data_IF_260833255435
#
_entry.id   IF_260833255435
#
_cell.length_a   1.000
_cell.length_b   1.000
_cell.length_c   1.000
_cell.angle_alpha   90.00
_cell.angle_beta   90.00
_cell.angle_gamma   90.00
#
_symmetry.space_group_name_H-M   'P 1'
#
loop_
_entity.id
_entity.type
_entity.pdbx_description
1 polymer ?
#
# COMPACT_ATOMS: atom_id res chain seq x y z
N UNK A 1 -61.22 -3.89 -53.42
CA UNK A 1 -61.13 -3.03 -53.65
C UNK A 1 -60.06 -2.87 -53.28
N UNK A 2 -59.04 -2.87 -54.55
CA UNK A 2 -57.64 -2.15 -54.80
C UNK A 2 -56.88 -1.83 -53.49
N UNK A 3 -55.73 -1.75 -53.08
CA UNK A 3 -54.23 -1.97 -54.08
C UNK A 3 -52.95 -2.60 -53.53
N UNK A 4 -52.15 -3.18 -54.09
CA UNK A 4 -50.99 -3.22 -54.19
C UNK A 4 -49.98 -2.78 -53.66
N UNK A 5 -48.84 -3.18 -52.74
CA UNK A 5 -47.56 -2.86 -53.17
C UNK A 5 -46.85 -4.13 -52.87
N UNK A 6 -45.54 -4.55 -53.54
CA UNK A 6 -44.68 -5.47 -53.29
C UNK A 6 -43.11 -4.63 -53.61
N UNK A 7 -42.21 -5.06 -53.01
CA UNK A 7 -40.63 -5.04 -53.65
C UNK A 7 -39.96 -6.15 -52.82
N UNK A 8 -38.89 -6.34 -53.92
CA UNK A 8 -38.32 -7.61 -54.43
C UNK A 8 -37.18 -7.01 -53.63
N UNK A 9 -36.35 -8.39 -53.18
CA UNK A 9 -34.65 -8.66 -52.77
C UNK A 9 -34.11 -8.79 -54.01
N UNK A 10 -33.02 -8.10 -54.58
CA UNK A 10 -31.57 -8.79 -54.92
C UNK A 10 -30.50 -8.96 -54.21
N UNK A 11 -30.05 -10.09 -55.02
CA UNK A 11 -28.39 -10.24 -54.67
C UNK A 11 -27.53 -10.28 -55.49
N UNK A 12 -26.24 -10.04 -54.74
CA UNK A 12 -25.42 -9.18 -55.82
C UNK A 12 -23.94 -10.35 -55.23
N UNK A 13 -23.28 -11.30 -56.72
CA UNK A 13 -22.20 -12.37 -56.70
C UNK A 13 -20.73 -10.67 -56.58
N UNK A 14 -19.73 -11.16 -55.90
CA UNK A 14 -18.55 -10.55 -56.00
C UNK A 14 -17.48 -10.75 -57.62
N UNK A 15 -17.25 -9.92 -57.58
CA UNK A 15 -16.29 -9.52 -58.93
C UNK A 15 -14.93 -9.79 -58.80
N UNK A 16 -14.37 -10.77 -59.00
CA UNK A 16 -12.56 -10.89 -59.55
C UNK A 16 -11.73 -9.68 -59.72
N UNK A 17 -10.55 -9.08 -59.88
CA UNK A 17 -9.66 -7.98 -60.24
C UNK A 17 -7.92 -8.76 -59.56
N UNK A 18 -7.31 -8.71 -60.60
CA UNK A 18 -5.94 -9.12 -60.46
C UNK A 18 -4.98 -8.51 -59.70
N UNK A 19 -4.37 -8.88 -58.93
CA UNK A 19 -2.91 -8.29 -57.75
C UNK A 19 -1.66 -8.70 -58.81
N UNK A 20 -1.25 -6.74 -58.98
CA UNK A 20 -0.05 -7.34 -59.91
C UNK A 20 0.82 -6.76 -58.22
N UNK A 21 2.06 -7.59 -58.66
CA UNK A 21 2.78 -7.56 -57.56
C UNK A 21 3.78 -6.62 -57.92
N UNK A 22 3.89 -5.54 -57.14
CA UNK A 22 5.64 -4.69 -57.41
C UNK A 22 6.00 -5.24 -56.22
N UNK A 23 7.12 -5.41 -56.26
CA UNK A 23 8.31 -5.75 -54.81
C UNK A 23 8.57 -4.23 -54.81
N UNK A 24 8.57 -3.62 -53.47
CA UNK A 24 9.24 -3.13 -52.66
C UNK A 24 9.73 -3.69 -51.53
N UNK A 25 11.39 -3.47 -51.49
CA UNK A 25 12.36 -3.68 -50.36
C UNK A 25 11.94 -2.95 -49.49
N UNK A 26 12.08 -2.74 -48.36
CA UNK A 26 12.01 -2.22 -46.69
C UNK A 26 11.22 -2.61 -45.30
N UNK A 27 11.73 -3.23 -44.91
CA UNK A 27 10.78 -3.95 -43.87
C UNK A 27 11.12 -2.72 -43.11
N UNK A 28 9.62 -2.09 -42.40
CA UNK A 28 9.43 -0.93 -41.22
C UNK A 28 10.28 -1.77 -40.14
N UNK A 29 11.29 -1.12 -39.64
CA UNK A 29 11.18 -0.83 -38.58
C UNK A 29 10.83 -1.16 -37.08
N UNK A 30 9.94 -1.80 -36.12
CA UNK A 30 9.50 -1.68 -35.22
C UNK A 30 9.55 -0.33 -34.44
N UNK A 31 8.31 0.13 -34.53
CA UNK A 31 8.22 1.58 -34.08
C UNK A 31 7.74 1.51 -32.71
N UNK A 32 8.18 2.41 -31.42
CA UNK A 32 7.65 1.60 -30.27
C UNK A 32 6.83 2.10 -30.40
N UNK A 33 5.51 1.99 -29.93
CA UNK A 33 3.84 2.31 -29.96
C UNK A 33 3.90 3.57 -28.71
N UNK A 34 3.04 4.50 -30.07
CA UNK A 34 3.05 6.31 -29.27
C UNK A 34 2.60 6.48 -28.06
N UNK A 35 3.41 6.57 -26.95
CA UNK A 35 3.13 7.08 -25.85
C UNK A 35 4.06 7.02 -24.91
N UNK A 36 5.11 6.17 -24.96
CA UNK A 36 6.54 5.57 -24.13
C UNK A 36 7.46 7.12 -24.67
N UNK A 37 7.18 8.55 -23.55
CA UNK A 37 8.15 9.35 -23.42
C UNK A 37 9.21 8.46 -22.40
N UNK A 38 10.34 8.09 -23.05
CA UNK A 38 10.96 7.55 -22.87
C UNK A 38 11.54 7.96 -20.91
N UNK A 39 11.17 7.11 -20.30
CA UNK A 39 11.41 7.58 -18.73
C UNK A 39 13.01 6.97 -18.29
N UNK A 40 13.89 7.52 -19.06
CA UNK A 40 15.24 7.56 -18.45
C UNK A 40 15.91 8.55 -17.85
N UNK A 41 14.58 9.52 -17.22
CA UNK A 41 14.90 10.45 -16.50
C UNK A 41 15.56 12.06 -17.78
N UNK A 42 15.42 11.83 -19.00
CA UNK A 42 15.85 12.74 -19.61
C UNK A 42 17.57 12.61 -20.59
N UNK A 43 18.19 11.31 -19.13
CA UNK A 43 19.73 11.39 -19.89
C UNK A 43 19.67 10.37 -21.01
N UNK A 44 21.13 10.60 -21.98
CA UNK A 44 20.70 9.53 -22.99
C UNK A 44 21.28 8.68 -22.38
N UNK A 45 20.89 7.57 -22.85
CA UNK A 45 21.47 5.65 -22.63
C UNK A 45 22.61 5.65 -22.87
N UNK A 46 23.64 5.22 -22.40
CA UNK A 46 25.26 4.62 -23.31
C UNK A 46 24.58 3.15 -23.61
N UNK A 47 23.89 2.53 -23.45
CA UNK A 47 23.45 0.79 -23.54
C UNK A 47 23.56 0.74 -24.87
N UNK A 48 24.49 -0.03 -25.66
CA UNK A 48 23.99 -0.38 -27.19
C UNK A 48 22.85 -1.44 -26.68
N UNK A 49 21.68 -1.29 -28.09
CA UNK A 49 20.97 -2.71 -28.01
C UNK A 49 21.63 -4.08 -28.12
N UNK A 50 20.87 -4.91 -27.28
CA UNK A 50 21.84 -6.50 -27.26
C UNK A 50 21.72 -7.05 -28.42
N UNK A 51 22.44 -7.09 -29.52
CA UNK A 51 22.60 -7.74 -30.85
C UNK A 51 22.83 -9.21 -31.54
N UNK A 52 22.68 -10.21 -29.35
CA UNK A 52 23.24 -11.91 -29.85
C UNK A 52 21.82 -12.28 -29.44
N UNK A 53 22.18 -13.62 -29.90
CA UNK A 53 21.06 -14.65 -29.59
C UNK A 53 20.57 -14.56 -28.46
N UNK A 54 21.08 -14.38 -27.62
CA UNK A 54 20.71 -14.51 -26.06
C UNK A 54 20.99 -15.85 -25.37
N UNK A 55 21.00 -15.51 -23.68
CA UNK A 55 20.86 -16.86 -23.17
C UNK A 55 20.24 -16.64 -22.23
N UNK A 56 19.67 -18.22 -22.96
CA UNK A 56 18.42 -18.68 -22.04
C UNK A 56 18.75 -19.31 -20.15
N UNK A 57 18.16 -19.09 -19.73
CA UNK A 57 18.29 -19.74 -18.13
C UNK A 57 16.98 -20.01 -18.02
N UNK A 58 16.78 -21.72 -17.48
CA UNK A 58 16.29 -22.33 -17.76
C UNK A 58 15.96 -23.53 -16.56
N UNK A 59 17.42 -23.49 -15.73
CA UNK A 59 17.62 -24.42 -14.94
C UNK A 59 18.32 -23.54 -13.67
N UNK A 60 18.08 -23.77 -12.55
CA UNK A 60 18.38 -23.22 -11.10
C UNK A 60 20.05 -23.10 -11.39
N UNK A 61 20.49 -22.19 -10.92
CA UNK A 61 22.56 -21.87 -11.21
C UNK A 61 22.47 -22.87 -9.75
N UNK A 62 23.49 -23.69 -9.74
CA UNK A 62 24.66 -24.63 -9.65
C UNK A 62 25.73 -24.05 -8.65
N UNK A 63 26.25 -22.56 -9.25
CA UNK A 63 27.30 -21.78 -9.06
C UNK A 63 26.76 -20.28 -9.22
N UNK A 64 27.61 -19.81 -8.71
CA UNK A 64 27.34 -18.32 -8.62
C UNK A 64 27.68 -17.94 -10.44
N UNK A 65 26.23 -16.88 -10.78
CA UNK A 65 26.47 -16.61 -11.90
C UNK A 65 26.79 -15.13 -12.42
N UNK A 66 27.59 -15.11 -13.44
CA UNK A 66 27.03 -13.59 -13.73
C UNK A 66 26.69 -13.08 -15.19
N UNK A 67 25.79 -12.55 -15.75
CA UNK A 67 24.70 -12.24 -16.82
C UNK A 67 25.38 -10.86 -17.40
N UNK A 68 26.05 -10.70 -17.73
CA UNK A 68 26.40 -9.93 -18.76
C UNK A 68 26.34 -9.20 -19.81
N UNK A 69 26.62 -7.89 -20.19
CA UNK A 69 25.66 -7.35 -21.24
C UNK A 69 25.84 -7.70 -22.37
N UNK A 70 26.97 -8.38 -22.89
CA UNK A 70 27.83 -8.66 -23.90
C UNK A 70 27.04 -10.02 -24.43
N UNK A 71 26.57 -11.00 -23.33
CA UNK A 71 25.13 -12.23 -23.35
C UNK A 71 23.88 -11.82 -23.11
N UNK A 72 23.29 -10.69 -23.37
CA UNK A 72 22.55 -10.36 -23.24
C UNK A 72 21.61 -10.15 -25.07
N UNK A 73 20.32 -10.70 -24.97
CA UNK A 73 19.28 -10.28 -23.86
C UNK A 73 19.58 -12.35 -23.06
N UNK A 74 19.33 -11.80 -21.49
CA UNK A 74 18.86 -13.07 -20.42
C UNK A 74 17.56 -13.35 -20.68
N UNK A 75 17.17 -15.04 -21.15
CA UNK A 75 15.88 -15.26 -21.30
C UNK A 75 15.63 -15.93 -20.14
N UNK A 76 14.49 -15.55 -19.28
CA UNK A 76 13.86 -16.62 -17.98
C UNK A 76 12.47 -16.78 -18.75
N UNK A 77 12.36 -18.27 -19.44
CA UNK A 77 11.31 -19.01 -20.25
C UNK A 77 10.73 -19.56 -19.30
N UNK A 78 10.95 -19.35 -17.55
CA UNK A 78 9.37 -20.30 -17.40
C UNK A 78 9.64 -19.81 -15.68
N UNK A 79 9.61 -20.63 -14.44
CA UNK A 79 10.13 -20.44 -13.45
C UNK A 79 11.45 -20.75 -12.99
N UNK A 80 12.20 -19.72 -12.69
CA UNK A 80 13.66 -19.94 -12.36
C UNK A 80 13.94 -19.68 -10.89
N UNK A 81 14.22 -20.49 -10.33
CA UNK A 81 14.70 -20.81 -8.80
C UNK A 81 16.55 -20.54 -8.38
N UNK A 82 16.44 -19.01 -7.69
CA UNK A 82 17.78 -18.41 -7.15
C UNK A 82 18.47 -19.39 -5.64
N UNK A 83 18.70 -20.54 -5.44
CA UNK A 83 18.38 -21.38 -4.69
C UNK A 83 19.66 -20.09 -3.52
N UNK A 84 19.25 -20.62 -1.77
CA UNK A 84 20.13 -20.48 -1.18
C UNK A 84 21.55 -20.35 -1.12
N UNK A 85 22.63 -19.35 -0.85
CA UNK A 85 23.85 -19.49 -0.64
C UNK A 85 24.30 -19.25 -2.39
N UNK A 86 23.69 -19.00 -3.49
CA UNK A 86 23.84 -18.80 -4.82
C UNK A 86 23.48 -17.14 -4.86
N UNK A 87 24.62 -16.09 -5.66
CA UNK A 87 24.34 -15.27 -6.12
C UNK A 87 24.04 -15.13 -7.80
N UNK A 88 22.95 -14.24 -8.13
CA UNK A 88 23.24 -13.88 -9.87
C UNK A 88 23.74 -12.40 -9.59
N UNK A 89 24.84 -11.94 -10.23
CA UNK A 89 25.17 -10.76 -10.97
C UNK A 89 24.69 -9.94 -12.03
N UNK A 90 23.65 -9.55 -12.21
CA UNK A 90 23.46 -8.60 -13.66
C UNK A 90 24.03 -7.30 -13.87
N UNK A 91 25.37 -7.19 -14.68
CA UNK A 91 25.96 -6.23 -15.27
C UNK A 91 25.57 -4.90 -15.89
N UNK A 92 25.92 -3.89 -15.23
CA UNK A 92 25.31 -2.67 -16.36
C UNK A 92 25.06 -2.73 -17.83
N UNK A 93 23.97 -2.32 -17.82
CA UNK A 93 23.68 -2.57 -19.48
C UNK A 93 23.13 -3.78 -20.21
N UNK A 94 22.93 -4.58 -18.96
CA UNK A 94 22.25 -6.11 -19.23
C UNK A 94 20.85 -6.03 -19.37
N UNK A 95 20.15 -6.96 -20.27
CA UNK A 95 18.60 -7.17 -20.08
C UNK A 95 18.52 -8.15 -19.77
N UNK A 96 17.17 -8.47 -19.24
CA UNK A 96 16.45 -9.71 -18.82
C UNK A 96 15.19 -9.52 -19.60
N UNK A 97 14.67 -10.77 -20.32
CA UNK A 97 13.78 -10.76 -21.00
C UNK A 97 12.94 -11.77 -19.80
N UNK A 98 11.78 -11.40 -19.35
CA UNK A 98 11.02 -12.05 -18.63
C UNK A 98 9.74 -12.76 -19.60
N UNK A 99 9.55 -13.95 -19.72
CA UNK A 99 8.75 -14.89 -21.12
C UNK A 99 7.34 -14.41 -20.40
N UNK A 100 6.40 -14.83 -21.12
CA UNK A 100 4.75 -14.70 -20.45
C UNK A 100 4.76 -15.61 -19.12
N UNK A 101 4.05 -14.77 -18.47
CA UNK A 101 4.07 -15.62 -16.57
C UNK A 101 5.45 -16.43 -16.13
N UNK A 102 6.62 -15.66 -16.90
CA UNK A 102 7.62 -16.48 -16.40
C UNK A 102 8.06 -15.61 -14.52
N UNK A 103 8.91 -16.57 -13.68
CA UNK A 103 8.54 -16.25 -12.28
C UNK A 103 10.37 -16.40 -12.06
N UNK A 104 10.70 -15.29 -11.46
CA UNK A 104 12.35 -15.43 -10.63
C UNK A 104 11.82 -15.94 -8.84
N UNK A 105 12.18 -17.05 -8.74
CA UNK A 105 12.04 -17.17 -7.44
C UNK A 105 13.40 -17.58 -6.39
N UNK A 106 13.83 -16.44 -5.80
CA UNK A 106 15.03 -16.19 -4.80
C UNK A 106 15.05 -15.81 -3.78
N UNK A 107 16.05 -17.37 -2.87
CA UNK A 107 16.20 -17.75 -1.75
C UNK A 107 18.23 -17.07 -1.51
N UNK A 108 18.69 -16.81 -2.68
CA UNK A 108 19.74 -16.43 -2.62
C UNK A 108 19.78 -14.97 -2.81
N UNK A 109 21.03 -14.28 -3.40
CA UNK A 109 21.21 -12.85 -4.23
C UNK A 109 21.12 -12.25 -5.29
N UNK A 110 20.10 -11.56 -5.68
CA UNK A 110 20.17 -10.98 -6.92
C UNK A 110 20.59 -9.54 -6.98
N UNK A 111 21.39 -9.52 -7.30
CA UNK A 111 22.68 -8.36 -7.63
C UNK A 111 22.30 -7.88 -8.86
N UNK A 112 21.27 -6.54 -9.15
CA UNK A 112 21.57 -5.73 -10.37
C UNK A 112 21.82 -4.27 -9.80
N UNK A 113 23.32 -4.05 -10.11
CA UNK A 113 23.82 -2.17 -9.51
C UNK A 113 24.11 -1.80 -11.27
N UNK A 114 22.85 -0.90 -11.46
CA UNK A 114 23.33 -0.57 -12.77
C UNK A 114 23.95 0.97 -12.53
N UNK A 115 24.36 1.62 -13.52
CA UNK A 115 24.35 3.25 -13.62
C UNK A 115 23.95 4.33 -14.38
N UNK A 116 23.89 5.51 -14.07
CA UNK A 116 22.57 6.52 -14.54
C UNK A 116 22.47 6.05 -16.00
N UNK A 117 23.64 6.24 -17.21
CA UNK A 117 23.53 6.15 -18.03
C UNK A 117 24.10 4.73 -18.45
N UNK A 118 23.81 3.51 -17.80
CA UNK A 118 24.14 2.63 -17.75
C UNK A 118 22.75 1.51 -17.15
N UNK A 119 21.65 1.66 -17.27
CA UNK A 119 20.76 1.15 -16.37
C UNK A 119 20.54 -0.31 -16.96
N UNK A 120 19.59 -1.28 -15.99
CA UNK A 120 19.50 -2.58 -15.71
C UNK A 120 18.06 -2.39 -16.07
N UNK A 121 17.98 -3.26 -17.52
CA UNK A 121 16.64 -3.42 -17.71
C UNK A 121 15.84 -5.47 -17.79
N UNK A 122 15.04 -5.63 -16.50
CA UNK A 122 13.78 -6.69 -16.92
C UNK A 122 12.60 -6.02 -17.89
N UNK A 123 12.59 -6.44 -18.73
CA UNK A 123 11.37 -6.65 -19.44
C UNK A 123 10.60 -7.86 -20.31
N UNK A 124 9.74 -7.28 -20.73
CA UNK A 124 8.86 -8.78 -21.20
C UNK A 124 9.33 -9.18 -22.55
N UNK A 125 9.55 -10.53 -22.33
CA UNK A 125 10.42 -11.37 -23.41
C UNK A 125 9.39 -11.63 -24.53
N UNK A 126 7.61 -11.27 -24.39
CA UNK A 126 7.02 -11.29 -25.08
C UNK A 126 6.05 -10.09 -25.34
N UNK A 127 5.97 -9.53 -26.50
CA UNK A 127 5.12 -8.48 -26.80
C UNK A 127 3.77 -8.24 -26.25
N UNK A 128 3.43 -7.31 -25.57
CA UNK A 128 2.17 -7.34 -24.97
C UNK A 128 2.08 -8.24 -23.75
N UNK A 129 2.53 -9.55 -23.08
CA UNK A 129 2.16 -10.74 -22.23
C UNK A 129 3.09 -9.91 -21.09
N UNK A 130 2.58 -9.68 -20.02
CA UNK A 130 3.54 -9.43 -18.61
C UNK A 130 4.26 -11.08 -17.78
N UNK A 131 5.33 -10.72 -17.76
CA UNK A 131 5.71 -11.71 -16.71
C UNK A 131 4.85 -11.94 -15.05
N UNK A 132 5.24 -12.99 -14.33
CA UNK A 132 4.56 -12.95 -13.42
C UNK A 132 5.20 -12.66 -12.07
N UNK A 133 6.77 -12.78 -11.68
CA UNK A 133 7.02 -12.02 -10.68
C UNK A 133 8.49 -12.21 -10.05
N UNK A 134 9.22 -11.22 -9.79
CA UNK A 134 9.88 -11.60 -9.02
C UNK A 134 10.16 -11.88 -7.44
N UNK A 135 9.93 -13.31 -6.88
CA UNK A 135 9.57 -13.42 -5.76
C UNK A 135 10.79 -13.52 -5.06
N UNK A 136 10.99 -12.85 -3.83
CA UNK A 136 12.18 -12.66 -2.63
C UNK A 136 11.56 -13.75 -1.56
N UNK A 137 11.97 -15.29 -0.92
CA UNK A 137 11.48 -15.74 -0.01
C UNK A 137 12.51 -15.16 1.75
N UNK A 138 12.39 -16.05 2.45
CA UNK A 138 13.50 -16.38 3.41
C UNK A 138 14.93 -16.09 3.45
N UNK A 139 15.65 -15.62 3.77
CA UNK A 139 16.78 -15.33 3.39
C UNK A 139 17.58 -14.52 1.78
N UNK A 140 16.71 -14.19 1.23
CA UNK A 140 16.92 -13.61 -0.02
C UNK A 140 17.41 -12.57 0.61
N UNK A 141 18.39 -11.50 -0.63
CA UNK A 141 18.85 -10.26 -0.61
C UNK A 141 18.33 -10.27 -2.24
N UNK A 142 17.97 -8.90 -2.35
CA UNK A 142 17.68 -8.22 -3.96
C UNK A 142 18.51 -6.71 -3.32
N UNK A 143 18.76 -6.29 -4.72
CA UNK A 143 19.61 -5.31 -4.43
C UNK A 143 19.38 -4.85 -6.30
N UNK A 144 18.46 -3.31 -6.02
CA UNK A 144 18.55 -2.90 -7.82
C UNK A 144 19.00 -1.32 -7.40
N UNK A 145 20.11 -1.05 -8.32
CA UNK A 145 19.86 -0.08 -8.55
C UNK A 145 19.80 0.70 -10.03
N UNK A 146 19.26 1.96 -10.40
CA UNK A 146 19.46 2.16 -11.97
C UNK A 146 18.96 1.10 -12.19
N UNK A 147 18.00 0.51 -12.11
CA UNK A 147 17.26 -0.75 -13.06
C UNK A 147 15.86 -0.23 -13.16
N UNK A 148 15.08 -0.48 -14.74
CA UNK A 148 13.97 -0.83 -15.11
C UNK A 148 13.14 -1.88 -14.92
N UNK A 149 12.37 -2.00 -14.23
CA UNK A 149 11.23 -3.36 -14.24
C UNK A 149 10.00 -2.87 -14.90
N UNK A 150 10.19 -3.60 -16.18
CA UNK A 150 8.53 -3.31 -16.81
C UNK A 150 7.91 -4.28 -16.69
N UNK A 151 6.89 -4.32 -16.61
CA UNK A 151 5.60 -5.60 -17.44
C UNK A 151 5.35 -6.60 -16.56
N UNK A 152 5.87 -6.80 -15.03
CA UNK A 152 5.45 -8.38 -14.35
C UNK A 152 3.94 -7.94 -13.75
N UNK A 153 3.60 -8.68 -12.67
CA UNK A 153 2.45 -9.17 -11.93
C UNK A 153 1.45 -9.44 -12.27
N UNK A 154 2.06 -10.08 -13.35
CA UNK A 154 0.49 -11.12 -13.87
C UNK A 154 -0.43 -12.08 -13.36
N UNK A 155 -1.72 -11.39 -13.20
CA UNK A 155 -2.52 -12.54 -12.28
C UNK A 155 -2.88 -13.55 -12.82
N UNK A 156 -2.85 -13.86 -11.60
CA UNK A 156 -3.44 -15.63 -11.35
C UNK A 156 -4.86 -15.98 -10.63
N UNK A 157 -6.08 -14.70 -11.50
CA UNK A 157 -6.88 -14.90 -10.87
C UNK A 157 -7.81 -13.11 -10.89
N UNK A 158 -8.85 -13.48 -10.40
CA UNK A 158 -9.50 -11.75 -10.59
C UNK A 158 -9.00 -10.83 -9.48
N UNK A 159 -8.06 -11.03 -7.98
CA UNK A 159 -7.43 -10.27 -7.32
C UNK A 159 -6.52 -9.43 -7.78
N UNK A 160 -6.84 -8.06 -7.97
CA UNK A 160 -6.13 -7.23 -8.85
C UNK A 160 -4.80 -6.60 -7.61
N UNK A 161 -4.42 -7.25 -6.95
CA UNK A 161 -3.49 -7.13 -5.57
C UNK A 161 -2.88 -8.32 -5.12
N UNK A 162 -3.40 -9.13 -5.67
CA UNK A 162 -3.09 -11.02 -5.71
C UNK A 162 -1.36 -11.10 -5.60
N UNK A 163 -0.72 -10.25 -6.64
CA UNK A 163 0.53 -10.65 -7.24
C UNK A 163 1.07 -8.90 -7.29
N UNK A 164 2.72 -8.83 -7.51
CA UNK A 164 3.98 -7.68 -7.18
C UNK A 164 4.71 -7.95 -8.66
N UNK A 165 4.83 -7.41 -9.36
CA UNK A 165 6.46 -7.43 -10.15
C UNK A 165 6.93 -7.71 -9.27
N UNK A 166 7.37 -7.29 -8.61
CA UNK A 166 8.00 -7.49 -7.02
C UNK A 166 7.24 -8.36 -5.86
N UNK A 167 7.77 -9.56 -5.74
CA UNK A 167 6.80 -10.02 -4.22
C UNK A 167 8.18 -10.14 -3.24
N UNK A 168 8.41 -9.49 -2.23
CA UNK A 168 9.33 -9.52 -1.23
C UNK A 168 8.22 -9.90 0.00
N UNK A 169 8.74 -11.47 0.20
CA UNK A 169 8.10 -11.79 1.42
C UNK A 169 9.53 -12.67 2.03
N UNK A 170 9.22 -12.39 3.44
CA UNK A 170 10.40 -12.80 4.46
C UNK A 170 9.87 -13.90 5.18
N UNK A 171 10.58 -13.78 6.12
CA UNK A 171 9.85 -14.84 7.86
C UNK A 171 8.48 -13.74 8.42
N UNK A 172 7.72 -14.42 8.42
CA UNK A 172 5.91 -13.78 9.04
C UNK A 172 6.00 -13.53 10.57
N UNK A 173 7.29 -14.32 10.86
CA UNK A 173 7.23 -14.62 12.57
C UNK A 173 8.29 -14.06 13.31
N UNK A 174 9.07 -13.34 12.56
CA UNK A 174 10.35 -12.39 12.42
C UNK A 174 10.19 -10.92 12.43
N UNK A 175 10.89 -10.10 13.26
CA UNK A 175 10.99 -8.68 12.74
C UNK A 175 11.40 -7.94 11.13
N UNK A 176 10.81 -7.11 10.93
CA UNK A 176 10.67 -6.92 8.91
C UNK A 176 12.18 -6.90 8.93
N UNK A 177 12.45 -7.39 8.04
CA UNK A 177 13.35 -8.05 6.99
C UNK A 177 14.17 -7.01 5.88
N UNK A 178 14.71 -6.32 5.69
CA UNK A 178 15.54 -5.90 4.63
C UNK A 178 15.92 -6.53 3.88
N UNK A 179 15.12 -7.07 2.87
CA UNK A 179 15.34 -7.86 1.90
C UNK A 179 15.20 -7.15 0.45
N UNK A 180 14.63 -5.83 0.59
CA UNK A 180 14.90 -5.35 -1.06
C UNK A 180 15.47 -3.95 -0.82
N UNK A 181 16.77 -3.96 -1.16
CA UNK A 181 17.11 -2.96 -1.69
C UNK A 181 17.06 -1.93 -2.56
N UNK A 182 16.80 -0.57 -3.16
CA UNK A 182 16.59 0.29 -4.09
C UNK A 182 17.07 1.27 -4.32
N UNK A 183 18.04 1.99 -5.31
CA UNK A 183 18.27 3.11 -5.59
C UNK A 183 17.94 3.58 -6.71
N UNK A 184 17.56 4.53 -7.41
CA UNK A 184 16.86 4.96 -8.57
C UNK A 184 16.30 3.65 -9.60
N UNK A 185 15.39 3.14 -8.68
CA UNK A 185 14.47 2.30 -10.02
C UNK A 185 13.47 3.02 -10.35
N UNK A 186 12.91 1.79 -11.30
CA UNK A 186 11.52 2.29 -11.54
C UNK A 186 10.85 1.51 -12.20
N UNK A 187 9.94 0.53 -11.65
CA UNK A 187 8.73 -0.55 -11.59
C UNK A 187 7.68 0.31 -12.17
N UNK A 188 7.24 -0.34 -13.28
CA UNK A 188 6.25 -0.02 -14.75
C UNK A 188 5.39 -0.82 -15.06
N UNK A 189 4.19 -0.58 -16.16
CA UNK A 189 3.20 -1.46 -16.72
C UNK A 189 3.41 -2.71 -16.20
N UNK A 190 2.99 -2.74 -14.70
CA UNK A 190 2.43 -3.68 -14.64
C UNK A 190 1.13 -4.02 -14.46
N UNK A 191 0.64 -5.57 -14.86
CA UNK A 191 -0.84 -5.86 -14.46
C UNK A 191 -1.47 -6.09 -13.26
N UNK A 192 -0.93 -6.62 -12.49
CA UNK A 192 -1.32 -5.92 -10.63
C UNK A 192 -0.59 -4.93 -10.01
N UNK A 193 0.21 -5.41 -9.01
CA UNK A 193 0.70 -4.33 -7.86
C UNK A 193 2.09 -3.99 -8.93
N UNK A 194 2.95 -3.07 -8.17
CA UNK A 194 4.11 -2.96 -8.42
C UNK A 194 5.38 -3.83 -7.54
N UNK A 195 4.76 -3.24 -6.42
CA UNK A 195 5.33 -4.45 -5.26
C UNK A 195 4.50 -4.83 -4.40
N UNK A 196 4.59 -6.02 -4.16
CA UNK A 196 4.05 -6.60 -3.18
C UNK A 196 5.08 -7.14 -1.74
N UNK A 197 4.57 -6.44 -1.11
CA UNK A 197 5.97 -6.33 0.63
C UNK A 197 4.89 -7.15 1.71
N UNK A 198 5.11 -8.27 2.32
CA UNK A 198 4.84 -9.31 3.10
C UNK A 198 5.35 -10.25 3.72
N UNK A 199 4.95 -10.92 4.68
CA UNK A 199 5.34 -11.82 5.57
C UNK A 199 6.57 -11.24 6.32
N UNK A 200 6.40 -10.46 6.80
CA UNK A 200 7.98 -9.72 7.60
C UNK A 200 8.97 -9.41 6.38
N UNK A 201 8.51 -9.16 5.30
CA UNK A 201 10.08 -8.51 4.36
C UNK A 201 9.61 -7.10 4.18
N UNK A 202 10.56 -6.33 3.98
CA UNK A 202 10.82 -4.91 3.62
C UNK A 202 11.87 -4.54 3.02
N UNK A 203 12.02 -3.34 2.73
CA UNK A 203 13.03 -2.60 1.99
C UNK A 203 14.31 -2.44 3.09
N UNK A 204 15.39 -2.58 2.43
CA UNK A 204 16.79 -2.14 3.37
C UNK A 204 17.08 -0.57 3.40
N UNK A 205 17.62 -0.79 4.76
CA UNK A 205 18.33 0.94 4.74
C UNK A 205 18.78 1.44 3.69
N UNK A 206 18.74 2.82 3.44
CA UNK A 206 19.40 3.97 2.45
C UNK A 206 18.54 3.29 0.87
N UNK A 207 17.79 2.49 0.87
CA UNK A 207 16.90 2.60 -0.12
C UNK A 207 15.91 4.08 -0.86
N UNK A 208 16.23 4.50 -1.78
CA UNK A 208 15.74 5.69 -2.05
C UNK A 208 15.34 5.87 -3.59
N UNK A 209 14.47 6.81 -4.14
CA UNK A 209 14.43 7.27 -5.59
C UNK A 209 13.61 6.06 -6.42
N UNK A 210 13.17 5.10 -5.65
CA UNK A 210 11.65 4.47 -6.33
C UNK A 210 10.81 4.95 -6.74
N UNK A 211 10.78 4.67 -8.18
CA UNK A 211 9.57 5.51 -9.06
C UNK A 211 7.96 3.71 -9.49
N UNK A 212 6.99 4.02 -8.76
CA UNK A 212 6.09 2.75 -9.36
C UNK A 212 4.92 4.11 -10.46
N UNK A 213 4.81 3.63 -11.38
CA UNK A 213 3.58 3.58 -12.51
C UNK A 213 3.20 3.06 -13.67
N UNK A 214 2.32 3.93 -14.07
CA UNK A 214 1.32 3.22 -15.51
C UNK A 214 1.05 1.95 -14.79
N UNK A 215 0.90 1.28 -13.50
CA UNK A 215 0.32 -0.17 -13.50
C UNK A 215 -0.95 0.24 -13.12
N UNK A 216 -1.40 -0.93 -13.62
CA UNK A 216 -3.17 -0.83 -13.75
C UNK A 216 -3.90 -1.29 -12.34
N UNK A 217 -3.22 -1.22 -11.42
CA UNK A 217 -3.94 -1.27 -9.64
C UNK A 217 -2.58 -0.55 -9.04
N UNK A 218 -2.74 -0.54 -8.03
CA UNK A 218 -1.70 0.29 -6.80
C UNK A 218 -0.40 0.26 -6.75
N UNK A 219 0.01 1.15 -6.66
CA UNK A 219 1.68 0.98 -6.52
C UNK A 219 2.44 -0.23 -5.73
N UNK A 220 1.91 -0.06 -4.51
CA UNK A 220 2.32 -0.77 -3.09
C UNK A 220 1.19 -1.69 -2.36
N UNK A 221 1.29 -3.08 -1.85
CA UNK A 221 0.49 -3.16 -1.02
C UNK A 221 1.46 -3.83 -0.07
N UNK A 222 1.65 -3.46 1.23
CA UNK A 222 2.83 -3.25 2.19
C UNK A 222 2.16 -3.64 3.60
N UNK A 223 2.66 -4.90 4.37
CA UNK A 223 2.54 -5.07 5.67
C UNK A 223 2.67 -3.91 6.73
N UNK A 224 1.87 -3.15 7.80
CA UNK A 224 1.85 -2.56 8.47
C UNK A 224 3.11 -2.17 9.31
N UNK A 225 3.75 -3.41 9.59
CA UNK A 225 5.07 -3.53 10.22
C UNK A 225 6.11 -3.01 9.21
N UNK A 226 5.89 -3.40 8.42
CA UNK A 226 7.09 -2.69 7.25
C UNK A 226 6.70 -1.26 6.62
N UNK A 227 5.64 -1.11 6.82
CA UNK A 227 5.10 0.16 6.24
C UNK A 227 6.39 1.57 6.35
N UNK A 228 7.23 1.42 7.81
CA UNK A 228 8.57 2.18 7.75
C UNK A 228 9.36 2.04 7.26
N UNK A 229 9.58 1.23 5.98
CA UNK A 229 10.43 0.88 5.50
C UNK A 229 10.65 1.75 4.00
N UNK A 230 9.06 1.89 3.90
CA UNK A 230 9.14 2.43 2.22
C UNK A 230 9.80 3.93 1.88
N UNK A 231 10.82 3.68 0.59
CA UNK A 231 11.82 4.69 0.45
C UNK A 231 11.46 6.13 -0.31
N UNK A 232 12.24 6.89 -0.11
CA UNK A 232 11.57 8.12 -1.16
C UNK A 232 11.30 7.58 -2.66
N UNK A 233 10.78 8.55 -3.11
CA UNK A 233 10.03 8.38 -4.47
C UNK A 233 8.69 8.48 -4.95
N UNK A 234 8.32 8.49 -6.28
CA UNK A 234 7.01 8.76 -6.79
C UNK A 234 6.30 7.78 -7.01
N UNK A 235 4.96 7.79 -6.69
CA UNK A 235 3.98 6.49 -6.32
C UNK A 235 2.93 6.51 -6.90
N UNK A 236 2.69 7.77 -7.84
CA UNK A 236 1.95 7.86 -8.92
C UNK A 236 1.66 7.84 -10.17
N UNK A 237 0.62 7.81 -11.22
CA UNK A 237 0.22 7.50 -12.27
C UNK A 237 0.12 6.16 -12.71
N UNK A 238 -0.72 5.58 -11.61
CA UNK A 238 -0.95 4.23 -11.45
C UNK A 238 -2.44 4.28 -11.57
N UNK A 239 -3.81 3.01 -11.74
CA UNK A 239 -5.00 3.07 -11.86
C UNK A 239 -5.62 3.79 -10.51
N UNK A 240 -4.80 3.64 -9.53
CA UNK A 240 -4.87 4.17 -8.02
C UNK A 240 -3.59 4.18 -7.64
N UNK A 241 -3.57 5.25 -7.36
CA UNK A 241 -2.85 6.54 -6.41
C UNK A 241 -2.34 6.22 -5.02
N UNK A 242 -2.15 4.85 -4.95
CA UNK A 242 -2.66 4.83 -3.18
C UNK A 242 -1.62 4.19 -2.80
N UNK A 243 -1.14 3.53 -1.59
CA UNK A 243 -0.33 2.53 -0.67
C UNK A 243 -0.91 1.67 0.27
N UNK A 244 -1.52 0.63 -0.25
CA UNK A 244 -2.16 -0.68 0.70
C UNK A 244 -1.49 -0.54 1.68
N UNK A 245 -2.08 -0.66 2.73
CA UNK A 245 -1.97 -0.95 4.35
C UNK A 245 -2.72 -2.03 4.62
N UNK A 246 -2.72 -3.70 4.76
CA UNK A 246 -4.14 -4.59 4.39
C UNK A 246 -4.94 -4.63 5.71
N UNK A 247 -4.34 -4.42 6.88
CA UNK A 247 -4.96 -3.95 7.91
C UNK A 247 -5.58 -5.46 8.52
N UNK A 248 -4.90 -6.70 8.08
CA UNK A 248 -5.21 -7.90 8.35
C UNK A 248 -5.47 -8.26 9.80
N UNK A 249 -4.98 -7.59 10.36
CA UNK A 249 -4.81 -8.06 11.75
C UNK A 249 -3.61 -9.34 11.93
N UNK A 250 -2.91 -9.54 13.62
CA UNK A 250 -2.06 -10.62 13.79
C UNK A 250 -0.44 -10.54 13.05
N UNK A 251 -0.30 -11.07 11.78
CA UNK A 251 0.54 -10.54 11.44
C UNK A 251 1.14 -9.84 10.50
N UNK A 252 0.32 -8.88 10.24
CA UNK A 252 0.36 -7.54 9.70
C UNK A 252 0.32 -6.49 10.97
N UNK A 253 -0.07 -6.74 12.11
CA UNK A 253 0.41 -5.15 12.57
C UNK A 253 1.21 -4.82 13.10
N UNK A 254 1.74 -3.30 13.17
CA UNK A 254 2.40 -2.48 13.61
C UNK A 254 3.28 -3.39 15.16
N UNK A 255 4.35 -4.11 15.19
CA UNK A 255 4.91 -4.93 15.98
C UNK A 255 5.83 -3.81 16.35
N UNK A 256 6.68 -3.07 15.59
CA UNK A 256 8.05 -2.08 15.65
C UNK A 256 7.53 -1.28 15.95
N UNK A 257 8.71 -0.47 16.35
CA UNK A 257 8.56 1.03 15.75
C UNK A 257 8.37 1.44 14.50
N UNK A 258 7.07 2.01 13.78
CA UNK A 258 7.02 2.33 12.91
C UNK A 258 6.56 3.70 12.03
N UNK A 259 7.67 4.68 11.27
CA UNK A 259 7.32 5.88 10.78
C UNK A 259 5.95 6.13 9.25
N UNK A 260 5.34 5.78 9.45
CA UNK A 260 4.67 6.72 7.76
C UNK A 260 4.98 7.91 7.50
N UNK A 261 5.89 8.11 6.48
CA UNK A 261 6.29 9.02 5.12
C UNK A 261 5.27 9.71 4.81
N UNK A 262 4.92 10.84 4.43
CA UNK A 262 4.38 11.28 3.20
C UNK A 262 5.07 11.41 1.98
N UNK A 263 4.82 10.37 1.52
CA UNK A 263 5.00 9.71 -0.07
C UNK A 263 4.45 10.44 -1.06
N UNK A 264 3.45 11.44 -0.91
CA UNK A 264 3.14 12.41 -2.24
C UNK A 264 1.65 11.52 -2.42
N UNK A 265 1.30 10.56 -1.83
CA UNK A 265 0.63 9.37 -2.44
C UNK A 265 -0.71 9.32 -0.72
N UNK A 266 -1.78 8.96 -0.85
CA UNK A 266 -2.13 8.73 0.40
C UNK A 266 -1.82 6.83 0.58
N UNK A 267 -2.32 6.90 1.93
CA UNK A 267 -2.46 4.99 2.33
C UNK A 267 -3.94 4.46 2.52
N UNK A 268 -3.93 3.70 1.32
CA UNK A 268 -5.29 2.90 1.74
C UNK A 268 -5.51 1.99 2.79
N UNK A 269 -6.24 1.98 4.01
CA UNK A 269 -6.43 1.09 5.07
C UNK A 269 -7.20 0.06 5.36
N UNK A 270 -6.38 -1.26 5.12
CA UNK A 270 -8.21 -2.48 4.71
C UNK A 270 -8.06 -2.85 2.65
N UNK A 271 -8.64 -1.63 2.35
CA UNK A 271 -8.34 -1.70 1.03
C UNK A 271 -8.60 -3.29 0.50
N UNK A 272 -8.62 -3.74 -1.12
CA UNK A 272 -9.20 -4.84 -1.57
C UNK A 272 -8.82 -6.09 -0.97
N UNK A 273 -7.84 -6.18 0.21
CA UNK A 273 -7.85 -7.51 0.66
C UNK A 273 -8.97 -7.37 1.99
N UNK A 274 -9.55 -6.37 2.16
CA UNK A 274 -10.98 -7.22 3.30
C UNK A 274 -10.43 -6.87 4.62
N UNK A 275 -9.20 -6.89 4.77
CA UNK A 275 -8.71 -6.38 6.38
C UNK A 275 -9.83 -5.21 7.26
N UNK A 276 -9.74 -5.57 8.72
CA UNK A 276 -10.76 -4.60 9.43
C UNK A 276 -9.98 -4.02 10.22
N UNK A 277 -8.81 -4.07 10.75
CA UNK A 277 -7.92 -3.55 11.70
C UNK A 277 -6.50 -3.12 11.43
N UNK A 278 -6.07 -1.96 11.03
CA UNK A 278 -4.55 -1.78 11.15
C UNK A 278 -4.21 -1.60 12.65
N UNK A 279 -3.51 -2.31 13.31
CA UNK A 279 -3.22 -2.45 14.62
C UNK A 279 -2.02 -2.70 14.96
N UNK A 280 -1.38 -1.71 16.10
CA UNK A 280 -0.45 -1.45 17.06
C UNK A 280 -0.24 -2.23 17.93
N UNK A 281 0.73 -2.87 18.18
CA UNK A 281 0.59 -3.87 19.02
C UNK A 281 1.82 -4.68 19.03
N UNK A 282 2.40 -4.90 20.52
CA UNK A 282 3.51 -5.73 20.46
C UNK A 282 3.66 -6.75 21.97
N UNK A 283 4.32 -7.42 21.73
CA UNK A 283 4.76 -8.48 23.17
C UNK A 283 5.85 -7.62 23.48
N UNK A 284 5.73 -7.79 24.85
CA UNK A 284 7.28 -7.22 25.74
C UNK A 284 7.69 -5.92 25.49
N UNK A 285 7.49 -5.62 24.60
CA UNK A 285 7.33 -4.31 23.42
C UNK A 285 6.37 -3.45 23.39
N UNK A 286 6.56 -2.24 23.51
CA UNK A 286 5.23 -0.80 22.88
C UNK A 286 5.66 -0.45 21.80
N UNK A 287 5.37 -1.01 20.71
CA UNK A 287 5.89 -0.45 19.54
C UNK A 287 4.69 1.10 19.42
N UNK A 288 5.22 2.38 18.56
CA UNK A 288 4.90 3.27 18.37
C UNK A 288 4.64 3.54 16.85
N UNK A 289 3.61 3.61 16.20
CA UNK A 289 2.86 4.06 15.46
C UNK A 289 3.12 6.00 15.21
N UNK A 290 4.56 6.05 14.47
CA UNK A 290 3.98 7.71 13.94
C UNK A 290 3.82 8.18 12.71
N UNK A 291 3.02 8.90 12.49
CA UNK A 291 2.62 9.01 11.22
C UNK A 291 2.92 11.08 10.64
N UNK A 292 3.69 10.90 9.83
CA UNK A 292 4.36 12.82 9.93
C UNK A 292 3.04 13.10 9.09
N UNK A 293 3.61 14.84 9.54
CA UNK A 293 2.43 15.81 8.79
C UNK A 293 2.58 15.67 7.26
N UNK A 294 1.12 15.75 6.75
CA UNK A 294 0.56 16.05 5.52
C UNK A 294 0.41 13.89 4.80
N UNK A 295 0.43 13.39 5.77
CA UNK A 295 0.42 11.59 5.71
C UNK A 295 -1.66 12.06 5.35
N UNK A 296 -2.04 11.19 4.75
CA UNK A 296 -3.33 11.07 4.47
C UNK A 296 -3.88 9.25 4.44
N UNK A 297 -4.09 9.09 5.76
CA UNK A 297 -4.97 7.76 5.48
C UNK A 297 -6.51 7.58 5.30
N UNK A 298 -6.69 6.64 4.04
CA UNK A 298 -7.93 6.62 3.96
C UNK A 298 -8.60 5.05 4.14
N UNK A 299 -9.49 4.98 5.15
CA UNK A 299 -10.28 3.87 5.16
C UNK A 299 -11.19 3.25 4.91
N UNK A 300 -11.71 1.87 4.58
CA UNK A 300 -12.39 1.07 3.88
C UNK A 300 -13.40 1.22 4.82
N UNK A 301 -14.79 0.50 4.58
CA UNK A 301 -16.12 0.31 5.27
C UNK A 301 -15.18 -0.23 6.58
N UNK A 302 -16.19 0.34 7.47
CA UNK A 302 -15.71 -0.72 9.05
C UNK A 302 -14.23 -0.99 9.14
N UNK A 303 -13.43 -0.10 8.67
CA UNK A 303 -11.85 -0.46 9.05
C UNK A 303 -11.58 0.36 10.04
N UNK A 304 -11.21 0.09 11.57
CA UNK A 304 -10.19 0.79 12.37
C UNK A 304 -8.83 1.18 12.32
N UNK A 305 -8.76 1.97 12.82
CA UNK A 305 -6.82 2.15 13.29
C UNK A 305 -6.97 1.85 14.98
N UNK A 306 -6.41 0.65 15.84
CA UNK A 306 -6.79 0.02 16.21
C UNK A 306 -5.02 0.39 17.47
N UNK A 307 -5.16 0.65 18.64
CA UNK A 307 -4.09 0.85 19.48
C UNK A 307 -4.36 0.32 20.59
N UNK A 308 -3.95 -1.39 20.86
CA UNK A 308 -4.02 -2.02 21.86
C UNK A 308 -3.53 -1.74 22.95
N UNK A 309 -3.66 -2.24 24.09
CA UNK A 309 -3.11 -2.52 25.55
C UNK A 309 -3.95 -3.93 26.00
N UNK A 310 -3.20 -4.50 26.61
CA UNK A 310 -3.86 -5.37 27.98
C UNK A 310 -4.61 -4.14 28.75
N UNK A 311 -5.05 -4.67 29.88
CA UNK A 311 -5.69 -4.06 30.85
C UNK A 311 -4.85 -3.36 31.94
N UNK A 312 -3.98 -3.38 32.09
CA UNK A 312 -2.72 -2.95 32.76
C UNK A 312 -1.63 -2.07 32.27
N UNK A 313 -1.69 -2.48 30.92
CA UNK A 313 -0.13 -1.92 30.39
C UNK A 313 -0.17 -1.55 28.98
N UNK A 314 0.15 -0.38 28.81
CA UNK A 314 0.18 -0.36 27.10
C UNK A 314 0.27 -1.32 26.37
N UNK A 315 0.18 -1.48 25.57
CA UNK A 315 0.87 -2.65 24.34
C UNK A 315 1.17 -2.31 22.62
N UNK A 316 0.84 -0.78 22.93
CA UNK A 316 1.11 0.13 21.49
C UNK A 316 0.79 1.78 21.83
N UNK A 317 1.40 2.36 20.87
CA UNK A 317 1.12 3.53 20.81
C UNK A 317 1.09 4.52 19.50
N UNK A 318 0.70 5.68 19.82
CA UNK A 318 0.12 6.27 18.53
C UNK A 318 1.16 7.84 18.57
N UNK A 319 1.66 8.00 17.31
CA UNK A 319 1.79 9.64 17.68
C UNK A 319 1.74 10.47 16.12
N UNK A 320 0.85 11.31 16.15
CA UNK A 320 0.45 12.32 14.84
C UNK A 320 1.16 13.13 15.10
N UNK A 321 2.26 13.48 14.28
CA UNK A 321 2.70 14.34 14.10
C UNK A 321 2.09 15.83 12.62
N UNK A 322 0.86 16.08 13.03
CA UNK A 322 0.33 17.22 11.77
C UNK A 322 1.39 18.21 12.44
N UNK A 323 0.88 19.14 11.41
CA UNK A 323 1.40 20.54 11.46
C UNK A 323 -0.02 21.62 11.18
N UNK A 324 -0.24 22.94 11.22
CA UNK A 324 -1.28 23.29 11.14
C UNK A 324 -1.46 23.94 9.82
N UNK A 325 -0.41 24.00 9.08
CA UNK A 325 -0.16 24.13 7.19
C UNK A 325 -0.73 23.06 7.27
N UNK A 326 -0.45 21.45 7.47
CA UNK A 326 -0.21 20.43 6.45
C UNK A 326 -0.51 19.45 7.65
N UNK A 327 -1.75 18.88 7.71
CA UNK A 327 -2.59 17.94 8.87
C UNK A 327 -2.24 16.48 8.23
N UNK A 328 -2.12 15.96 9.33
CA UNK A 328 -2.42 14.68 9.19
C UNK A 328 -4.18 14.33 9.07
N UNK A 329 -4.48 13.55 7.98
CA UNK A 329 -5.70 13.08 7.56
C UNK A 329 -6.33 11.90 7.80
N UNK A 330 -7.18 11.39 8.55
CA UNK A 330 -7.93 10.53 8.69
C UNK A 330 -9.45 10.29 7.90
N UNK A 331 -9.70 9.49 7.12
CA UNK A 331 -10.98 9.90 5.96
C UNK A 331 -11.52 8.82 5.96
N UNK A 332 -12.25 8.65 5.08
CA UNK A 332 -13.69 7.49 4.27
C UNK A 332 -12.35 7.28 3.10
N UNK A 333 -12.60 5.81 2.37
CA UNK A 333 -12.21 5.55 1.06
C UNK A 333 -13.07 5.62 -0.06
N UNK A 334 -14.63 5.79 0.70
CA UNK A 334 -15.82 5.25 -0.54
C UNK A 334 -15.94 7.02 -1.13
N UNK A 335 -16.15 6.51 -2.20
CA UNK A 335 -16.42 7.49 -3.42
C UNK A 335 -17.65 8.54 -3.04
N UNK A 336 -18.53 8.27 -2.38
CA UNK A 336 -19.36 9.34 -1.43
C UNK A 336 -19.00 9.21 -0.07
N UNK A 337 -18.10 10.10 0.41
CA UNK A 337 -17.91 9.91 1.88
C UNK A 337 -19.17 10.15 2.90
N UNK A 338 -18.88 9.40 3.67
CA UNK A 338 -20.28 9.67 4.74
C UNK A 338 -19.69 9.05 6.34
N UNK A 339 -20.73 9.90 7.00
CA UNK A 339 -20.42 9.85 8.20
C UNK A 339 -20.51 8.09 8.88
N UNK A 340 -19.58 6.99 9.63
CA UNK A 340 -19.60 6.05 10.37
C UNK A 340 -19.25 5.35 9.01
N UNK A 341 -18.69 5.88 7.83
CA UNK A 341 -18.32 5.06 6.94
C UNK A 341 -17.07 3.94 7.30
N UNK A 342 -16.17 4.40 8.17
CA UNK A 342 -15.20 4.09 8.77
C UNK A 342 -15.09 3.67 10.46
N UNK A 343 -14.88 2.86 11.13
CA UNK A 343 -15.02 2.80 12.76
C UNK A 343 -14.34 4.20 13.45
N UNK A 344 -13.34 4.64 13.12
CA UNK A 344 -12.57 5.26 14.29
C UNK A 344 -11.31 5.06 14.75
N UNK A 345 -10.75 5.57 15.41
CA UNK A 345 -9.25 5.92 16.03
C UNK A 345 -9.47 5.02 17.07
N UNK A 346 -8.95 3.86 17.66
CA UNK A 346 -9.45 3.30 19.09
C UNK A 346 -8.25 3.02 19.62
N UNK A 347 -8.43 3.50 21.05
CA UNK A 347 -7.33 3.32 22.09
C UNK A 347 -8.07 2.42 23.06
N UNK A 348 -7.42 1.29 23.19
CA UNK A 348 -7.32 -0.07 24.50
C UNK A 348 -6.98 0.10 25.60
N UNK A 349 -7.27 -0.34 26.69
CA UNK A 349 -6.67 -0.58 28.06
C UNK A 349 -5.94 0.75 28.29
N UNK A 350 -4.70 0.73 28.78
CA UNK A 350 -3.89 1.95 29.22
C UNK A 350 -3.15 2.37 28.54
N UNK A 351 -3.67 4.18 28.30
CA UNK A 351 -3.19 4.58 27.21
C UNK A 351 -1.56 4.56 27.47
N UNK A 352 -0.51 4.56 26.65
CA UNK A 352 0.84 4.76 26.90
C UNK A 352 1.25 6.54 26.92
N UNK A 353 1.99 6.88 27.34
CA UNK A 353 2.67 8.07 27.82
C UNK A 353 2.66 8.82 26.50
N UNK A 354 3.61 8.40 25.35
CA UNK A 354 3.84 8.46 24.52
C UNK A 354 2.71 8.87 23.35
N UNK A 355 1.27 8.64 23.63
CA UNK A 355 0.25 8.72 22.77
C UNK A 355 -0.11 10.08 22.78
N UNK A 356 0.09 10.50 21.78
CA UNK A 356 -0.21 12.05 20.95
C UNK A 356 -0.95 11.96 19.36
N UNK A 357 -1.98 12.55 19.32
CA UNK A 357 -3.19 13.62 18.07
C UNK A 357 -3.14 15.08 18.02
N UNK A 358 -1.96 15.32 17.84
CA UNK A 358 -1.56 17.13 17.41
C UNK A 358 -1.94 17.16 15.78
N UNK A 359 -2.74 18.20 15.64
CA UNK A 359 -2.81 18.48 14.10
C UNK A 359 -3.36 17.95 13.00
N UNK A 360 -4.27 17.24 13.93
CA UNK A 360 -5.20 15.89 12.39
C UNK A 360 -6.56 16.45 11.97
N UNK A 361 -7.28 15.74 10.53
CA UNK A 361 -8.17 16.17 10.57
C UNK A 361 -8.62 14.63 10.41
N UNK A 362 -9.82 14.25 11.31
CA UNK A 362 -10.40 13.21 11.05
C UNK A 362 -12.01 13.09 10.92
N UNK A 363 -12.72 12.80 9.62
CA UNK A 363 -13.75 12.55 8.94
C UNK A 363 -14.24 11.26 8.75
N UNK A 364 -15.77 11.71 9.11
CA UNK A 364 -16.49 10.28 8.13
C UNK A 364 -16.28 9.06 9.24
N UNK A 365 -15.88 9.24 10.68
CA UNK A 365 -15.39 8.11 11.73
C UNK A 365 -17.10 8.21 12.60
N UNK A 366 -17.27 7.34 13.75
CA UNK A 366 -18.12 6.88 14.08
C UNK A 366 -18.91 5.86 13.71
N UNK A 367 -18.22 4.86 12.89
CA UNK A 367 -19.20 3.25 12.41
C UNK A 367 -19.22 2.35 13.97
N UNK A 368 -19.90 1.40 14.07
CA UNK A 368 -20.13 0.54 14.86
C UNK A 368 -18.56 -0.50 15.19
N UNK A 369 -18.16 0.13 16.32
CA UNK A 369 -17.09 0.19 16.83
C UNK A 369 -16.95 -1.87 17.39
N UNK A 370 -18.20 -2.26 18.16
CA UNK A 370 -18.36 -3.21 18.77
C UNK A 370 -17.53 -3.48 20.24
N UNK A 371 -17.42 -2.01 20.64
CA UNK A 371 -16.40 -1.88 21.66
C UNK A 371 -17.31 -1.99 23.06
N UNK A 372 -17.11 -2.27 24.42
CA UNK A 372 -18.10 -1.93 25.36
C UNK A 372 -16.70 -1.16 25.98
N UNK A 373 -17.35 0.19 26.95
CA UNK A 373 -16.74 0.93 27.55
C UNK A 373 -17.20 1.19 28.83
N UNK A 374 -16.85 2.20 29.62
CA UNK A 374 -17.09 2.80 30.99
C UNK A 374 -17.50 4.30 31.02
N UNK A 375 -17.63 4.37 29.31
CA UNK A 375 -18.33 5.79 29.61
C UNK A 375 -19.92 6.27 29.80
N UNK A 376 -20.04 7.66 29.98
CA UNK A 376 -21.85 7.61 30.69
C UNK A 376 -22.62 7.72 29.29
N UNK A 377 -23.49 7.63 28.75
CA UNK A 377 -24.39 7.33 28.33
C UNK A 377 -25.22 8.86 28.65
N UNK A 378 -25.89 9.75 27.34
CA UNK A 378 -26.62 10.79 27.41
C UNK A 378 -27.35 11.06 26.81
N UNK A 379 -28.87 10.47 26.89
CA UNK A 379 -29.01 9.97 28.29
C UNK A 379 -28.69 8.67 28.53
N UNK A 380 -28.86 8.21 30.09
CA UNK A 380 -28.09 7.15 30.48
C UNK A 380 -29.14 5.83 29.72
N UNK A 381 -30.49 5.83 29.19
CA UNK A 381 -30.91 4.87 28.81
C UNK A 381 -30.56 4.68 27.32
N UNK A 382 -29.89 5.69 26.43
CA UNK A 382 -28.90 5.34 24.74
C UNK A 382 -28.23 4.39 25.52
N UNK A 383 -28.03 2.63 24.19
CA UNK A 383 -27.77 1.96 24.30
C UNK A 383 -25.54 2.58 24.31
N UNK A 384 -25.27 1.67 25.04
CA UNK A 384 -23.60 1.72 24.19
C UNK A 384 -22.56 1.47 23.38
N UNK A 385 -23.78 2.32 22.56
CA UNK A 385 -23.01 2.23 21.41
C UNK A 385 -21.56 3.07 21.26
N UNK A 386 -20.24 2.87 21.73
CA UNK A 386 -19.38 3.37 22.07
C UNK A 386 -18.73 3.85 20.24
N UNK A 387 -19.39 4.21 19.85
CA UNK A 387 -19.60 4.94 17.99
C UNK A 387 -18.70 6.16 18.14
N UNK A 388 -17.77 6.34 18.16
CA UNK A 388 -17.10 8.15 18.01
C UNK A 388 -15.66 8.29 17.13
N UNK A 389 -15.43 9.37 17.15
CA UNK A 389 -14.53 9.27 15.69
C UNK A 389 -12.94 9.01 16.64
N UNK A 390 -12.76 9.17 17.53
CA UNK A 390 -11.67 8.40 18.43
C UNK A 390 -12.25 7.86 19.75
N UNK A 391 -12.37 6.53 20.22
CA UNK A 391 -12.72 5.94 21.66
C UNK A 391 -11.60 5.53 22.40
N UNK A 392 -11.38 6.11 23.21
CA UNK A 392 -10.33 5.50 24.33
C UNK A 392 -11.52 4.39 25.26
N UNK A 393 -10.88 3.78 25.42
CA UNK A 393 -11.67 2.38 26.07
C UNK A 393 -10.47 1.74 27.20
N UNK A 394 -10.98 2.02 28.44
CA UNK A 394 -10.29 1.28 29.41
C UNK A 394 -9.98 1.77 30.36
N UNK A 395 -8.76 2.59 30.50
CA UNK A 395 -8.00 3.05 31.53
C UNK A 395 -7.45 4.88 30.91
N UNK A 396 -7.88 5.47 32.36
CA UNK A 396 -7.58 6.65 32.42
C UNK A 396 -6.47 7.31 31.73
N UNK A 397 -6.11 8.36 30.31
CA UNK A 397 -4.84 8.80 30.20
C UNK A 397 -4.84 9.91 31.23
N UNK A 398 -3.34 9.82 31.23
CA UNK A 398 -2.70 11.00 32.72
C UNK A 398 -2.66 12.36 31.94
N UNK A 399 -3.23 12.82 30.72
CA UNK A 399 -3.31 14.09 30.51
C UNK A 399 -4.06 14.25 29.12
N UNK A 400 -4.54 15.25 28.88
CA UNK A 400 -5.23 15.44 27.29
C UNK A 400 -4.03 14.94 26.35
N UNK A 401 -4.42 14.65 25.41
CA UNK A 401 -3.30 13.82 24.37
C UNK A 401 -3.71 14.20 22.82
N UNK A 402 -5.32 14.73 22.64
CA UNK A 402 -5.95 14.82 21.18
C UNK A 402 -5.81 16.31 21.46
N UNK A 403 -5.48 17.18 20.56
CA UNK A 403 -4.73 18.39 20.31
C UNK A 403 -4.75 19.25 19.61
N UNK A 404 -5.35 20.22 18.80
CA UNK A 404 -5.26 21.35 17.68
C UNK A 404 -6.09 20.31 16.49
N UNK A 405 -6.71 19.39 16.77
CA UNK A 405 -7.43 18.61 16.22
C UNK A 405 -8.85 18.73 15.59
N UNK A 406 -9.11 18.81 14.20
CA UNK A 406 -10.37 18.90 13.71
C UNK A 406 -10.75 17.85 13.30
N UNK A 407 -12.16 16.94 14.66
CA UNK A 407 -13.59 16.36 14.28
C UNK A 407 -14.51 16.53 13.61
N UNK A 408 -14.47 16.28 12.37
CA UNK A 408 -16.00 16.24 11.56
C UNK A 408 -16.56 14.72 11.10
N UNK A 409 -17.92 15.24 10.64
CA UNK A 409 -18.71 14.39 10.03
C UNK A 409 -18.65 13.24 11.05
N UNK A 410 -19.03 13.31 12.74
CA UNK A 410 -18.65 11.39 13.02
C UNK A 410 -19.98 11.30 13.29
N UNK A 411 -20.72 9.72 12.86
CA UNK A 411 -21.86 9.51 12.93
C UNK A 411 -22.19 8.99 14.90
N UNK A 412 -21.17 9.47 15.33
CA UNK A 412 -21.73 8.97 16.52
C UNK A 412 -20.58 10.07 17.55
N UNK A 413 -20.12 10.08 18.26
CA UNK A 413 -19.08 11.25 19.30
C UNK A 413 -18.13 11.60 18.50
N UNK A 414 -17.51 12.49 18.86
CA UNK A 414 -16.07 12.89 18.87
C UNK A 414 -15.10 11.74 19.69
N UNK A 415 -15.20 12.31 20.88
CA UNK A 415 -14.34 11.46 21.08
C UNK A 415 -15.06 10.89 22.44
N UNK A 416 -14.91 9.38 22.26
CA UNK A 416 -15.34 8.64 23.61
C UNK A 416 -14.57 8.26 24.70
N UNK A 417 -14.90 9.11 25.98
CA UNK A 417 -14.07 9.07 26.96
C UNK A 417 -14.48 7.88 28.04
N UNK A 418 -14.12 6.72 27.31
CA UNK A 418 -14.49 5.06 28.04
C UNK A 418 -14.20 4.56 29.12
N UNK A 419 -13.20 5.28 30.00
CA UNK A 419 -12.74 5.33 31.32
C UNK A 419 -13.54 5.11 32.64
N UNK A 420 -13.00 4.51 33.85
CA UNK A 420 -13.39 5.03 35.08
C UNK A 420 -12.71 5.83 35.72
N UNK A 421 -12.57 6.88 36.35
CA UNK A 421 -12.02 7.80 36.96
C UNK A 421 -12.23 9.48 36.62
N UNK A 422 -11.36 10.85 36.73
CA UNK A 422 -11.81 11.76 36.65
C UNK A 422 -11.56 12.07 35.20
N UNK A 423 -12.94 12.70 34.75
CA UNK A 423 -12.32 13.53 33.42
C UNK A 423 -11.22 14.23 32.99
N UNK A 424 -10.82 13.84 31.51
CA UNK A 424 -9.83 14.70 31.24
C UNK A 424 -10.38 15.23 30.10
N UNK A 425 -9.95 16.84 30.06
CA UNK A 425 -10.90 17.72 29.37
C UNK A 425 -9.76 17.95 27.53
N UNK A 426 -10.62 16.95 26.54
CA UNK A 426 -10.29 17.42 25.33
C UNK A 426 -10.62 18.50 24.53
N UNK A 427 -11.31 19.33 25.01
CA UNK A 427 -11.91 20.14 24.57
C UNK A 427 -11.71 21.60 23.56
N UNK A 428 -10.57 22.05 24.57
CA UNK A 428 -9.83 23.39 24.56
C UNK A 428 -9.01 23.78 23.57
N UNK A 429 -8.98 22.64 22.84
CA UNK A 429 -8.34 22.56 21.43
C UNK A 429 -8.50 22.41 20.17
N UNK A 430 -9.36 21.64 20.26
CA UNK A 430 -10.15 20.96 19.21
C UNK A 430 -11.18 21.82 18.50
N UNK A 431 -11.26 21.50 17.49
CA UNK A 431 -12.79 22.13 16.77
C UNK A 431 -13.40 20.87 16.25
N UNK A 432 -15.06 20.98 16.65
CA UNK A 432 -16.12 19.78 16.16
C UNK A 432 -16.74 20.01 15.28
N UNK A 433 -17.38 19.71 14.25
CA UNK A 433 -18.26 20.23 13.58
C UNK A 433 -19.36 18.69 12.74
N UNK A 434 -20.59 19.20 12.92
CA UNK A 434 -21.32 17.95 12.24
C UNK A 434 -21.09 16.34 12.94
N UNK A 435 -20.77 16.78 14.24
CA UNK A 435 -20.88 15.35 15.38
C UNK A 435 -22.27 15.08 15.45
N UNK A 436 -22.51 13.79 15.09
CA UNK A 436 -23.91 13.45 15.47
C UNK A 436 -24.64 13.27 17.02
N UNK A 437 -23.46 13.21 18.01
CA UNK A 437 -23.76 12.79 19.44
C UNK A 437 -22.68 13.82 20.08
N UNK A 438 -22.19 13.33 21.17
CA UNK A 438 -21.27 14.48 22.54
C UNK A 438 -20.01 14.95 21.32
N UNK A 439 -19.58 16.01 21.38
CA UNK A 439 -18.18 16.28 21.16
C UNK A 439 -16.78 15.44 21.68
N UNK A 440 -17.11 15.43 23.14
CA UNK A 440 -16.99 14.39 24.15
C UNK A 440 -17.62 13.94 25.06
N UNK A 441 -18.03 12.52 25.23
CA UNK A 441 -18.55 11.79 26.66
C UNK A 441 -18.50 12.18 27.77
N UNK A 442 -18.78 11.90 28.63
CA UNK A 442 -18.41 11.60 30.30
C UNK A 442 -18.07 10.49 30.91
N UNK A 443 -16.52 10.07 31.18
CA UNK A 443 -16.18 9.31 32.50
C UNK A 443 -17.00 8.68 33.16
N UNK A 444 -17.18 7.25 33.60
CA UNK A 444 -17.45 6.77 34.38
C UNK A 444 -16.79 7.54 35.82
N UNK A 445 -17.13 8.12 36.63
CA UNK A 445 -16.70 8.11 38.23
C UNK A 445 -16.25 7.30 38.89
N UNK A 446 -15.50 7.25 40.04
CA UNK A 446 -14.19 6.25 40.30
C UNK A 446 -15.55 5.72 41.74
N UNK A 447 -16.30 6.63 42.16
CA UNK A 447 -17.43 6.38 43.36
C UNK A 447 -19.09 7.20 42.62
N UNK A 448 -19.43 6.21 42.86
CA UNK A 448 -20.74 6.90 42.35
C UNK A 448 -21.22 6.21 41.26
N UNK A 449 -22.55 6.97 40.71
CA UNK A 449 -22.84 6.21 39.78
C UNK A 449 -22.68 7.61 37.87
N UNK A 450 -23.00 6.93 37.04
CA UNK A 450 -23.05 8.34 35.89
C UNK A 450 -23.75 9.78 36.54
N UNK A 451 -23.71 10.39 36.19
CA UNK A 451 -24.77 11.91 36.34
C UNK A 451 -25.63 11.57 35.06
N UNK A 452 -26.50 12.17 35.72
CA UNK A 452 -28.10 11.90 34.99
C UNK A 452 -28.73 13.55 34.93
N UNK A 453 -28.86 14.06 33.69
CA UNK A 453 -27.76 14.05 31.81
C UNK A 453 -26.24 13.68 32.47
N UNK A 454 -25.95 13.09 31.65
CA UNK A 454 -24.44 12.68 31.87
C UNK A 454 -23.56 14.43 30.26
N UNK A 455 -22.79 15.11 31.24
CA UNK A 455 -22.43 16.04 30.26
C UNK A 455 -21.84 15.79 28.90
N UNK A 456 -22.66 16.36 28.09
CA UNK A 456 -22.43 15.83 26.74
C UNK A 456 -22.35 17.00 26.09
N UNK A 457 -21.21 18.26 25.53
CA UNK A 457 -20.53 19.78 25.07
C UNK A 457 -21.45 19.40 23.56
N UNK A 458 -21.28 20.24 22.74
CA UNK A 458 -21.73 20.28 21.41
C UNK A 458 -21.06 21.46 20.84
#
# INVERSE_FOLDING_TARGET
MNRTNMRALARLAPLLAPLVVVACKDDPVPVNPPGVTDVDGGGTSSCAPPTGAGTTHDTAPSIDETWTAAASPHVVSGSLSLPAGRTITIEPCAVVQMKSGASMIVEGKLLALGAEDKRIRFERGDANAPWKTIEARKGAELRFAYTLIDGGGKLDGSSPTGVGALDIRGDQDSATQPILFVDSVVVRGSESLGILVREGGGFAPGSKDLAITAGASFPISIWGRAAGSLPSGSYGGNAVDEIILPAMGGRDDVKEDTKLANLGVPFRVGGPTGGKSLTVAGTGSVPLLTIAAGVKLRFDKDVRLDIEANSDVAAGALRVEGAAGDPVVFESAAATPAAGDWVGIVIEGKPDARNSIAHAVIRYAGGASQISSFDCPSPLNSGFGNEGAIVIAGGQPGSAFVTNTTIESSAGDGIVRGWTGAPVDMLPTNTFTNVARCNQTYPKPQAGSCPDPAPCPK
#
